data_IF_306770610132
#
_entry.id   IF_306770610132
#
_cell.length_a   1.000
_cell.length_b   1.000
_cell.length_c   1.000
_cell.angle_alpha   90.00
_cell.angle_beta   90.00
_cell.angle_gamma   90.00
#
_symmetry.space_group_name_H-M   'P 1'
#
loop_
_entity.id
_entity.type
_entity.pdbx_description
1 polymer ?
#
# COMPACT_ATOMS: atom_id res chain seq x y z
N UNK A 1 -50.43 23.08 22.84
CA UNK A 1 -49.46 23.88 22.21
C UNK A 1 -47.74 23.41 21.91
N UNK A 2 -47.46 23.03 20.97
CA UNK A 2 -46.08 22.46 20.53
C UNK A 2 -44.69 22.54 21.21
N UNK A 3 -44.58 21.17 21.30
CA UNK A 3 -42.53 21.10 21.15
C UNK A 3 -41.93 21.60 21.92
N UNK A 4 -40.83 20.95 22.57
CA UNK A 4 -39.92 20.46 21.96
C UNK A 4 -39.21 19.48 22.64
N UNK A 5 -38.79 18.06 22.32
CA UNK A 5 -37.46 17.23 23.08
C UNK A 5 -36.50 18.08 22.53
N UNK A 6 -35.48 17.83 23.36
CA UNK A 6 -34.14 18.28 22.92
C UNK A 6 -33.20 16.73 22.63
N UNK A 7 -33.02 15.98 22.10
CA UNK A 7 -32.46 15.34 21.52
C UNK A 7 -30.80 15.50 21.33
N UNK A 8 -29.81 15.85 22.11
CA UNK A 8 -28.68 15.74 21.73
C UNK A 8 -27.78 14.73 20.96
N UNK A 9 -28.05 15.02 19.79
CA UNK A 9 -27.35 14.22 18.84
C UNK A 9 -26.18 14.45 18.85
N UNK A 10 -25.16 13.16 19.25
CA UNK A 10 -23.21 13.59 19.50
C UNK A 10 -23.20 12.92 17.90
N UNK A 11 -22.75 14.22 17.57
CA UNK A 11 -22.20 13.79 16.08
C UNK A 11 -20.49 13.67 16.45
N UNK A 12 -20.32 12.07 16.48
CA UNK A 12 -18.65 11.83 16.32
C UNK A 12 -18.23 12.36 15.18
N UNK A 13 -17.29 13.24 15.41
CA UNK A 13 -16.86 13.87 14.47
C UNK A 13 -15.09 12.77 14.67
N UNK A 14 -14.83 11.84 13.95
CA UNK A 14 -13.26 11.56 13.57
C UNK A 14 -12.54 12.51 13.50
N UNK A 15 -11.81 12.87 14.64
CA UNK A 15 -10.84 13.56 14.47
C UNK A 15 -9.44 13.28 13.71
N UNK A 16 -9.90 14.19 12.37
CA UNK A 16 -8.91 13.99 11.26
C UNK A 16 -7.46 14.98 11.66
N UNK A 17 -6.86 14.36 12.35
CA UNK A 17 -5.70 15.00 12.68
C UNK A 17 -4.84 15.80 11.24
N UNK A 18 -4.61 17.22 11.42
CA UNK A 18 -4.13 17.43 10.21
C UNK A 18 -2.84 17.97 10.95
N UNK A 19 -1.53 17.35 10.39
CA UNK A 19 -0.06 17.52 10.77
C UNK A 19 0.83 18.08 9.94
N UNK A 20 1.80 19.15 9.25
CA UNK A 20 2.32 19.01 8.68
C UNK A 20 3.73 17.94 8.13
N UNK A 21 3.90 17.40 7.21
CA UNK A 21 4.43 16.31 7.15
C UNK A 21 6.22 16.79 8.22
N UNK A 22 6.35 15.92 9.20
CA UNK A 22 7.59 16.17 9.56
C UNK A 22 8.83 15.63 8.85
N UNK A 23 10.05 16.17 9.41
CA UNK A 23 11.38 15.75 9.29
C UNK A 23 12.14 14.77 9.51
N UNK A 24 12.85 13.63 9.21
CA UNK A 24 12.99 12.52 10.22
C UNK A 24 11.86 11.61 10.29
N UNK A 25 12.66 10.75 11.38
CA UNK A 25 11.97 9.14 11.09
C UNK A 25 10.54 9.67 12.25
N UNK A 26 9.48 8.77 11.68
CA UNK A 26 8.44 8.80 12.45
C UNK A 26 8.25 7.37 13.08
N UNK A 27 7.62 6.93 14.29
CA UNK A 27 7.57 5.76 14.88
C UNK A 27 5.85 5.80 14.67
N UNK A 28 5.45 5.01 14.63
CA UNK A 28 3.70 4.64 14.58
C UNK A 28 3.62 3.82 16.01
N UNK A 29 3.14 4.63 17.47
CA UNK A 29 3.21 3.09 18.35
C UNK A 29 1.79 2.36 18.98
N UNK A 30 0.75 2.76 18.25
CA UNK A 30 -0.17 1.49 18.27
C UNK A 30 -0.13 1.02 16.73
N UNK A 31 0.06 -0.20 16.44
CA UNK A 31 -0.17 -1.49 15.18
C UNK A 31 -0.36 -2.32 15.98
N UNK A 32 -1.31 -3.01 14.75
CA UNK A 32 -1.99 -4.05 14.89
C UNK A 32 -1.56 -5.28 14.72
N UNK A 33 0.39 -4.96 14.18
CA UNK A 33 1.15 -5.93 13.43
C UNK A 33 2.76 -5.55 14.06
N UNK A 34 3.90 -6.71 12.83
CA UNK A 34 4.79 -6.50 12.74
C UNK A 34 4.89 -5.14 11.62
N UNK A 35 6.03 -4.22 11.66
CA UNK A 35 6.20 -3.61 10.43
C UNK A 35 5.85 -4.54 9.04
N UNK A 36 5.20 -4.37 8.21
CA UNK A 36 4.90 -5.01 6.93
C UNK A 36 3.57 -5.81 6.82
N UNK A 37 3.93 -7.18 6.25
CA UNK A 37 2.95 -8.07 6.04
C UNK A 37 3.53 -8.75 7.52
N UNK A 38 1.80 -9.39 8.04
CA UNK A 38 1.54 -10.16 9.39
C UNK A 38 0.58 -10.73 8.76
N UNK A 39 0.64 -12.16 9.03
CA UNK A 39 0.11 -13.16 8.62
C UNK A 39 -1.44 -13.42 10.17
N UNK A 40 -2.64 -13.00 9.50
CA UNK A 40 -3.62 -13.23 11.16
C UNK A 40 -4.22 -14.76 10.92
N UNK A 41 -4.56 -14.97 10.13
CA UNK A 41 -4.96 -16.43 10.08
C UNK A 41 -5.25 -17.30 8.74
N UNK A 42 -5.39 -18.07 7.96
CA UNK A 42 -5.12 -18.71 7.14
C UNK A 42 -6.40 -19.92 7.25
N UNK A 43 -6.79 -20.14 6.02
CA UNK A 43 -7.84 -21.55 5.28
C UNK A 43 -7.61 -21.87 4.33
N UNK A 44 -7.86 -23.26 3.91
CA UNK A 44 -8.13 -23.05 2.30
C UNK A 44 -9.17 -22.63 1.68
N UNK A 45 -10.09 -21.83 2.33
CA UNK A 45 -10.88 -20.81 1.68
C UNK A 45 -10.53 -18.95 1.87
N UNK A 46 -9.18 -18.91 2.65
CA UNK A 46 -9.11 -17.17 2.37
C UNK A 46 -7.92 -17.15 3.01
N UNK A 47 -7.44 -16.43 3.13
CA UNK A 47 -6.05 -15.67 4.27
C UNK A 47 -6.60 -14.18 4.66
N UNK A 48 -6.32 -14.03 5.71
CA UNK A 48 -6.53 -12.48 6.90
C UNK A 48 -4.75 -12.29 6.77
N UNK A 49 -4.97 -10.93 6.27
CA UNK A 49 -3.21 -10.70 6.76
C UNK A 49 -3.61 -9.00 7.21
N UNK A 50 -2.69 -8.59 7.72
CA UNK A 50 -2.72 -7.29 8.57
C UNK A 50 -1.51 -6.69 8.02
N UNK A 51 -1.46 -5.83 7.36
CA UNK A 51 -0.03 -4.60 7.21
C UNK A 51 -0.14 -3.85 8.30
N UNK A 52 1.43 -3.86 8.94
CA UNK A 52 1.02 -2.55 9.49
C UNK A 52 2.61 -1.76 9.31
N UNK A 53 2.61 -0.16 9.28
CA UNK A 53 3.63 0.52 8.87
C UNK A 53 3.96 1.07 10.68
N UNK A 54 5.19 0.73 11.25
CA UNK A 54 5.62 1.08 12.87
C UNK A 54 6.46 2.33 12.54
N UNK A 55 7.17 1.96 11.19
CA UNK A 55 8.65 3.47 10.90
C UNK A 55 8.16 3.64 9.61
N UNK A 56 8.28 4.98 9.36
CA UNK A 56 8.25 5.57 8.26
C UNK A 56 9.11 7.09 8.28
N UNK A 57 9.72 6.94 7.31
CA UNK A 57 11.06 8.15 7.67
C UNK A 57 10.57 9.38 6.44
N UNK A 58 10.55 10.83 6.51
CA UNK A 58 10.67 11.45 5.63
C UNK A 58 11.76 12.62 5.23
N UNK A 59 12.51 11.98 4.33
CA UNK A 59 13.67 12.45 3.94
C UNK A 59 13.60 13.99 3.38
N UNK A 60 14.17 15.01 3.04
CA UNK A 60 14.21 16.07 2.26
C UNK A 60 15.07 15.82 1.16
N UNK A 61 14.72 16.24 -0.23
CA UNK A 61 15.86 15.95 -2.19
C UNK A 61 15.83 16.68 -2.60
N UNK A 62 17.04 17.10 -2.77
CA UNK A 62 16.70 18.36 -3.88
C UNK A 62 16.72 17.71 -4.95
N UNK A 63 15.81 17.87 -6.21
CA UNK A 63 16.29 17.52 -7.96
C UNK A 63 15.66 18.80 -8.19
N UNK A 64 16.64 19.05 -8.98
CA UNK A 64 16.81 20.14 -10.52
C UNK A 64 16.24 21.44 -9.51
N UNK A 65 17.35 22.07 -7.95
CA UNK A 65 16.73 22.99 -7.25
C UNK A 65 15.28 23.24 -6.65
N UNK A 66 14.23 22.28 -7.06
CA UNK A 66 13.17 21.93 -6.23
C UNK A 66 13.06 20.76 -5.07
N UNK A 67 12.69 21.06 -4.00
CA UNK A 67 12.96 21.06 -2.64
C UNK A 67 12.02 19.82 -2.86
N UNK A 68 11.97 18.30 -2.69
CA UNK A 68 10.55 16.97 -2.65
C UNK A 68 11.04 16.63 -1.17
N UNK A 69 9.86 15.71 -0.62
CA UNK A 69 9.75 14.61 0.23
C UNK A 69 10.04 13.45 -0.46
N UNK A 70 10.81 12.57 0.10
CA UNK A 70 11.01 11.53 0.10
C UNK A 70 10.49 10.48 1.02
N UNK A 71 9.59 9.50 0.50
CA UNK A 71 9.21 8.37 1.46
C UNK A 71 10.09 7.37 1.97
N UNK A 72 10.76 7.30 3.22
CA UNK A 72 11.83 5.45 3.62
C UNK A 72 10.99 5.11 3.79
N UNK A 73 10.51 3.95 3.63
CA UNK A 73 9.60 2.26 4.21
C UNK A 73 10.75 1.40 4.53
N UNK A 74 10.79 1.15 5.81
CA UNK A 74 12.21 -0.20 5.79
C UNK A 74 11.65 -1.37 5.53
N UNK A 75 12.56 -1.94 4.81
CA UNK A 75 12.78 -3.05 4.29
C UNK A 75 12.54 -3.06 2.72
N UNK A 76 11.89 -1.93 2.17
CA UNK A 76 11.96 -1.36 0.51
C UNK A 76 13.10 -0.51 0.18
N UNK A 77 13.19 -0.97 -0.99
CA UNK A 77 14.18 -0.60 -1.72
C UNK A 77 14.26 0.12 -3.11
N UNK A 78 13.43 -0.73 -3.44
CA UNK A 78 12.98 -0.25 -4.95
C UNK A 78 12.15 0.87 -5.14
N UNK A 79 12.04 2.11 -5.92
CA UNK A 79 11.33 3.21 -6.56
C UNK A 79 9.71 2.96 -7.06
N UNK A 80 8.71 3.38 -7.01
CA UNK A 80 7.84 2.91 -7.53
C UNK A 80 8.18 3.34 -9.51
N UNK A 81 7.06 3.43 -9.67
CA UNK A 81 6.96 3.41 -11.12
C UNK A 81 7.32 4.68 -11.83
N UNK A 82 8.09 4.67 -12.47
CA UNK A 82 8.82 6.02 -13.22
C UNK A 82 8.24 7.14 -13.59
N UNK A 83 8.21 8.09 -13.07
CA UNK A 83 7.46 9.54 -13.18
C UNK A 83 6.09 9.47 -12.61
N UNK A 84 5.73 8.37 -11.64
CA UNK A 84 4.61 8.60 -11.02
C UNK A 84 5.07 9.17 -9.60
N UNK A 85 4.10 9.71 -8.49
CA UNK A 85 4.52 9.64 -7.49
C UNK A 85 5.04 8.64 -6.40
N UNK A 86 6.70 8.60 -6.01
CA UNK A 86 7.85 7.55 -5.49
C UNK A 86 7.46 6.88 -4.71
N UNK A 87 5.71 5.97 -4.29
CA UNK A 87 5.23 6.17 -3.05
C UNK A 87 5.76 4.47 -2.96
N UNK A 88 6.40 4.00 -1.17
CA UNK A 88 7.32 2.62 -1.49
C UNK A 88 5.55 1.94 -1.05
N UNK A 89 6.14 0.29 -1.76
CA UNK A 89 5.10 -0.40 -1.36
C UNK A 89 6.10 -1.82 -1.62
N UNK A 90 4.80 -3.04 -0.85
CA UNK A 90 5.67 -4.13 -1.18
C UNK A 90 4.69 -5.10 -1.35
N UNK A 91 4.89 -6.49 -2.07
CA UNK A 91 4.02 -7.11 -2.28
C UNK A 91 4.48 -8.55 -2.19
N UNK A 92 3.37 -9.40 -2.09
CA UNK A 92 3.74 -10.88 -1.38
C UNK A 92 3.14 -11.82 -2.18
N UNK A 93 3.51 -12.97 -2.49
CA UNK A 93 2.17 -14.16 -3.25
C UNK A 93 1.97 -14.89 -2.10
N UNK A 94 0.50 -15.00 -2.93
CA UNK A 94 -0.68 -16.00 -2.07
C UNK A 94 -0.63 -16.87 -2.94
N UNK A 95 -0.75 -18.47 -2.51
CA UNK A 95 -0.78 -18.85 -2.93
C UNK A 95 -2.60 -19.60 -2.87
N UNK A 96 -3.23 -20.06 -4.32
CA UNK A 96 -4.55 -19.80 -4.57
C UNK A 96 -4.85 -21.31 -4.85
N UNK A 97 -6.19 -21.81 -4.63
CA UNK A 97 -6.79 -23.09 -4.53
C UNK A 97 -6.79 -23.44 -6.50
N UNK A 98 -6.63 -23.85 -6.79
CA UNK A 98 -6.86 -24.53 -8.47
C UNK A 98 -8.34 -24.24 -8.68
N UNK A 99 -8.61 -23.35 -9.62
CA UNK A 99 -9.62 -22.84 -10.49
C UNK A 99 -10.44 -22.03 -9.54
N UNK A 100 -10.12 -21.62 -8.37
CA UNK A 100 -10.93 -19.98 -7.89
C UNK A 100 -10.78 -19.09 -8.47
N UNK A 101 -11.48 -18.47 -7.97
CA UNK A 101 -11.28 -16.71 -8.38
C UNK A 101 -11.21 -16.02 -7.02
N UNK A 102 -10.12 -14.97 -6.52
CA UNK A 102 -9.64 -14.33 -6.10
C UNK A 102 -10.50 -13.04 -5.36
N UNK A 103 -11.33 -12.43 -4.13
CA UNK A 103 -11.90 -11.68 -3.96
C UNK A 103 -11.16 -11.19 -3.26
N UNK A 104 -10.59 -9.75 -3.27
CA UNK A 104 -9.66 -8.75 -1.78
C UNK A 104 -10.47 -8.07 -1.72
N UNK A 105 -10.33 -7.36 -0.38
CA UNK A 105 -11.45 -6.80 0.00
C UNK A 105 -10.71 -6.59 1.44
N UNK A 106 -10.18 -4.59 1.68
CA UNK A 106 -9.93 -4.12 3.05
C UNK A 106 -11.00 -4.00 4.15
N UNK A 107 -10.73 -4.55 5.05
CA UNK A 107 -11.77 -4.85 5.92
C UNK A 107 -11.85 -4.14 7.18
N UNK A 108 -10.51 -3.62 7.71
CA UNK A 108 -10.22 -2.53 8.52
C UNK A 108 -9.12 -1.82 8.16
N UNK A 109 -9.02 -0.54 8.87
CA UNK A 109 -8.12 0.64 8.17
C UNK A 109 -7.74 1.73 9.34
N UNK A 110 -6.32 1.76 10.02
CA UNK A 110 -6.24 3.48 10.05
C UNK A 110 -5.00 4.40 8.92
N UNK A 111 -6.31 5.45 9.34
CA UNK A 111 -4.88 6.30 8.19
C UNK A 111 -4.76 7.62 8.96
N UNK A 112 -3.46 8.22 8.93
CA UNK A 112 -2.97 9.73 9.54
C UNK A 112 -2.59 10.77 7.96
N UNK A 113 -3.27 11.76 7.68
CA UNK A 113 -2.94 12.63 6.74
C UNK A 113 -1.76 13.73 6.91
N UNK A 114 -1.06 13.90 5.80
CA UNK A 114 -0.40 15.08 6.09
C UNK A 114 -0.34 15.96 5.06
N UNK A 115 -0.20 17.30 5.29
CA UNK A 115 -0.48 18.55 4.26
C UNK A 115 0.91 19.04 4.02
N UNK A 116 0.94 19.49 2.57
CA UNK A 116 2.07 20.24 1.99
C UNK A 116 3.33 19.37 1.92
N UNK A 117 3.12 18.14 1.28
CA UNK A 117 4.00 17.43 1.14
C UNK A 117 4.34 17.12 -0.47
N UNK A 118 5.46 17.67 -1.10
CA UNK A 118 5.72 17.31 -2.20
C UNK A 118 6.68 16.07 -2.34
N UNK A 119 5.78 15.41 -3.09
CA UNK A 119 6.68 14.12 -3.09
C UNK A 119 6.76 13.93 -4.58
N UNK A 120 8.77 13.44 -4.73
CA UNK A 120 9.20 13.35 -5.90
C UNK A 120 8.82 12.25 -6.82
N UNK A 121 8.91 12.72 -7.90
CA UNK A 121 8.04 11.52 -9.08
C UNK A 121 9.61 10.26 -9.06
N UNK A 122 8.99 8.95 -8.68
CA UNK A 122 10.04 8.06 -9.13
C UNK A 122 11.01 8.04 -10.35
N UNK A 123 12.30 8.01 -10.05
CA UNK A 123 13.18 8.08 -11.28
C UNK A 123 13.30 6.81 -12.10
N UNK A 124 13.50 6.79 -13.00
CA UNK A 124 14.11 5.74 -13.85
C UNK A 124 15.24 4.98 -13.35
N UNK A 125 14.85 3.79 -13.50
CA UNK A 125 16.05 3.04 -13.26
C UNK A 125 17.01 2.65 -14.44
N UNK A 126 17.79 3.49 -13.91
CA UNK A 126 18.97 2.79 -15.26
C UNK A 126 19.58 1.72 -15.77
N UNK A 127 19.70 1.33 -16.81
CA UNK A 127 20.51 0.37 -16.87
C UNK A 127 22.56 0.10 -16.62
N UNK A 128 22.93 -0.88 -16.22
CA UNK A 128 24.52 -1.35 -15.55
C UNK A 128 25.19 -0.63 -16.69
N UNK A 129 25.11 -0.29 -17.54
CA UNK A 129 25.23 0.48 -19.35
C UNK A 129 25.34 1.86 -19.25
N UNK A 130 24.55 2.65 -18.53
CA UNK A 130 24.17 4.28 -18.54
C UNK A 130 25.05 4.57 -17.53
N UNK A 131 26.32 5.49 -17.87
CA UNK A 131 26.77 6.29 -16.80
C UNK A 131 26.28 7.48 -16.84
N UNK A 132 24.96 8.05 -16.40
CA UNK A 132 24.49 9.00 -16.14
C UNK A 132 23.59 9.07 -14.69
N UNK A 133 22.99 10.34 -14.51
CA UNK A 133 22.50 10.84 -13.30
C UNK A 133 21.30 10.50 -13.31
N UNK A 134 20.23 9.96 -12.43
CA UNK A 134 19.10 9.54 -11.90
C UNK A 134 17.87 10.90 -12.73
N UNK A 135 17.27 10.26 -13.62
CA UNK A 135 16.17 11.51 -13.99
C UNK A 135 14.73 11.29 -13.09
N UNK A 136 14.21 12.12 -13.10
CA UNK A 136 13.38 12.29 -12.03
C UNK A 136 12.02 13.12 -12.61
N UNK A 137 11.90 12.72 -14.04
CA UNK A 137 10.74 13.08 -15.30
C UNK A 137 9.41 13.26 -14.28
N UNK A 138 8.44 13.95 -13.98
CA UNK A 138 7.10 14.51 -13.43
C UNK A 138 6.35 13.59 -14.62
N UNK A 139 5.57 12.36 -14.44
CA UNK A 139 4.10 12.32 -15.44
C UNK A 139 3.11 12.85 -15.18
N UNK A 140 2.89 14.08 -15.78
CA UNK A 140 1.96 15.00 -16.20
C UNK A 140 0.57 14.44 -16.23
N UNK A 141 0.64 13.56 -16.68
CA UNK A 141 -0.92 12.69 -16.31
C UNK A 141 -1.43 12.46 -15.17
N UNK A 142 -0.64 12.37 -14.24
CA UNK A 142 -0.74 12.06 -13.00
C UNK A 142 -0.31 13.71 -11.96
N UNK A 143 0.59 14.01 -12.30
CA UNK A 143 1.11 15.26 -11.49
C UNK A 143 -0.46 16.19 -11.52
N UNK A 144 -0.53 16.01 -12.26
CA UNK A 144 -1.78 17.52 -12.80
C UNK A 144 -3.17 17.32 -12.54
N UNK A 145 -3.32 16.09 -12.21
CA UNK A 145 -4.66 15.62 -11.60
C UNK A 145 -4.89 15.57 -10.21
N UNK A 146 -6.12 16.59 -9.77
CA UNK A 146 -6.55 16.37 -8.57
C UNK A 146 -7.29 15.08 -7.89
N UNK A 147 -6.60 14.70 -7.49
CA UNK A 147 -6.91 13.20 -7.75
C UNK A 147 -6.00 12.38 -6.42
N UNK A 148 -6.66 11.03 -6.15
CA UNK A 148 -5.90 10.43 -4.91
C UNK A 148 -4.65 9.25 -5.87
N UNK A 149 -3.74 9.28 -6.16
CA UNK A 149 -2.79 8.27 -6.63
C UNK A 149 -2.03 7.45 -5.46
N UNK A 150 -1.54 5.88 -6.12
CA UNK A 150 -2.69 5.36 -6.62
C UNK A 150 -4.18 5.27 -6.21
N UNK A 151 -5.14 4.93 -6.62
CA UNK A 151 -6.69 5.41 -6.64
C UNK A 151 -6.56 3.81 -5.69
N UNK A 152 -6.53 2.55 -5.52
CA UNK A 152 -6.24 2.02 -4.61
C UNK A 152 -4.95 1.60 -4.00
N UNK A 153 -5.24 1.96 -2.99
CA UNK A 153 -3.86 1.00 -2.06
C UNK A 153 -3.36 -0.48 -2.02
N UNK A 154 -4.97 -1.15 -2.45
CA UNK A 154 -4.21 -2.82 -2.77
C UNK A 154 -4.08 -3.00 -4.53
N UNK A 155 -3.33 -3.33 -4.60
CA UNK A 155 -2.90 -4.14 -6.32
C UNK A 155 -2.71 -5.32 -6.29
N UNK A 156 -3.60 -6.30 -7.11
CA UNK A 156 -3.48 -7.80 -6.99
C UNK A 156 -3.44 -7.87 -8.40
N UNK A 157 -2.41 -9.01 -8.90
CA UNK A 157 -2.12 -9.15 -10.38
C UNK A 157 -3.37 -10.28 -10.52
N UNK A 158 -2.90 -10.33 -11.75
CA UNK A 158 -3.88 -12.20 -12.60
C UNK A 158 -3.34 -13.37 -11.76
N UNK A 159 -3.49 -14.01 -11.29
CA UNK A 159 -3.24 -15.37 -11.47
C UNK A 159 -2.33 -15.99 -12.55
N UNK A 160 -1.05 -16.54 -11.65
CA UNK A 160 -0.04 -17.21 -12.41
C UNK A 160 0.28 -18.58 -11.84
N UNK A 161 1.19 -19.10 -12.42
CA UNK A 161 1.50 -20.67 -11.69
C UNK A 161 2.82 -20.73 -11.52
N UNK A 162 3.64 -21.07 -10.09
CA UNK A 162 4.99 -20.94 -9.66
C UNK A 162 5.38 -22.39 -9.34
N UNK A 163 5.81 -23.21 -10.38
CA UNK A 163 6.11 -24.79 -10.05
C UNK A 163 4.93 -25.29 -9.80
N UNK A 164 4.20 -25.44 -10.44
CA UNK A 164 2.70 -26.18 -10.34
C UNK A 164 1.94 -25.50 -8.96
N UNK A 165 2.18 -24.69 -8.15
CA UNK A 165 1.06 -23.85 -7.48
C UNK A 165 0.76 -22.42 -8.13
N UNK A 166 -0.22 -22.59 -7.89
CA UNK A 166 -1.26 -21.43 -8.50
C UNK A 166 -1.41 -20.13 -7.66
N UNK A 167 -0.82 -18.97 -7.89
CA UNK A 167 -0.65 -17.83 -7.03
C UNK A 167 -0.90 -16.60 -7.76
N UNK A 168 -1.68 -15.66 -6.66
CA UNK A 168 -1.38 -14.02 -6.91
C UNK A 168 -0.77 -12.87 -6.54
N UNK A 169 -0.26 -12.13 -6.80
CA UNK A 169 0.83 -11.29 -6.05
C UNK A 169 -0.12 -10.32 -5.53
N UNK A 170 -0.21 -10.16 -4.36
CA UNK A 170 -1.38 -8.83 -3.04
C UNK A 170 0.22 -7.77 -3.11
N UNK A 171 -0.24 -6.51 -3.98
CA UNK A 171 0.93 -5.65 -3.99
C UNK A 171 0.22 -4.64 -2.56
N UNK A 172 0.85 -4.11 -2.01
CA UNK A 172 -0.27 -3.01 -1.08
C UNK A 172 1.30 -1.64 -0.87
N UNK A 173 0.72 -1.10 -1.93
CA UNK A 173 1.17 0.67 -1.84
C UNK A 173 0.42 1.50 -0.22
N UNK A 174 0.88 1.47 0.44
CA UNK A 174 -0.04 2.08 2.32
C UNK A 174 -0.22 3.36 1.96
N UNK A 175 0.14 4.16 0.99
CA UNK A 175 -0.21 5.68 0.70
C UNK A 175 -1.16 5.89 -0.11
N UNK A 176 -1.64 6.86 -0.17
CA UNK A 176 -2.64 7.65 -1.26
C UNK A 176 -2.08 9.24 -1.19
N UNK A 177 -1.22 9.87 -2.61
CA UNK A 177 -1.09 11.33 -2.69
C UNK A 177 -1.60 11.53 -3.84
N UNK A 178 -2.30 12.90 -3.39
CA UNK A 178 -3.03 14.11 -4.56
C UNK A 178 -1.84 15.27 -4.89
N UNK A 179 -0.92 15.27 -5.47
CA UNK A 179 0.17 15.98 -6.37
C UNK A 179 -0.67 17.02 -6.43
N UNK A 180 -1.67 17.42 -6.94
CA UNK A 180 -2.60 19.16 -6.28
C UNK A 180 -2.59 19.80 -5.37
N UNK A 181 -3.09 18.89 -4.51
CA UNK A 181 -3.16 19.73 -2.99
C UNK A 181 -2.40 19.31 -2.15
N UNK A 182 -1.09 18.61 -2.30
CA UNK A 182 -0.33 18.10 -1.89
C UNK A 182 -0.43 17.32 -0.36
N UNK A 183 -1.61 16.91 -0.52
CA UNK A 183 -2.30 16.06 0.62
C UNK A 183 -1.53 14.18 0.37
N UNK A 184 -0.95 13.71 1.16
CA UNK A 184 -0.55 12.76 1.76
C UNK A 184 -1.43 11.68 2.56
N UNK A 185 -2.00 10.49 2.53
CA UNK A 185 -2.72 9.98 3.04
C UNK A 185 -1.71 8.34 3.73
N UNK A 186 -1.19 8.20 4.76
CA UNK A 186 -0.40 7.12 5.22
C UNK A 186 -1.55 6.10 5.56
N UNK A 187 -1.61 4.74 5.16
CA UNK A 187 -2.58 3.81 6.05
C UNK A 187 -1.57 3.28 7.25
N UNK A 188 -1.63 3.40 8.63
CA UNK A 188 -1.06 3.15 9.54
C UNK A 188 -0.63 1.22 9.25
N UNK A 189 -2.31 0.97 9.46
CA UNK A 189 -2.61 -0.74 9.43
C UNK A 189 -4.14 -0.90 8.87
N UNK A 190 -3.63 -1.99 7.99
CA UNK A 190 -4.36 -2.16 6.73
C UNK A 190 -4.87 -4.32 7.30
N UNK A 191 -6.32 -3.90 7.69
CA UNK A 191 -6.50 -5.94 7.94
C UNK A 191 -6.93 -5.86 6.41
N UNK A 192 -6.58 -7.29 5.60
CA UNK A 192 -6.96 -7.41 4.23
C UNK A 192 -7.25 -9.20 4.37
N UNK A 193 -8.79 -9.24 3.73
CA UNK A 193 -9.14 -10.11 3.77
C UNK A 193 -9.18 -10.67 2.11
N UNK A 194 -8.50 -11.77 2.01
CA UNK A 194 -8.57 -12.47 0.61
C UNK A 194 -9.06 -13.93 0.55
N UNK A 195 -10.31 -13.72 0.02
CA UNK A 195 -11.53 -14.79 -0.18
C UNK A 195 -11.14 -15.65 -1.52
N UNK A 196 -11.18 -17.28 -1.54
CA UNK A 196 -10.99 -17.96 -2.50
C UNK A 196 -12.31 -18.53 -2.69
N UNK A 197 -13.12 -18.32 -3.95
CA UNK A 197 -14.40 -18.45 -3.94
C UNK A 197 -14.38 -19.09 -5.03
N UNK A 198 -15.07 -20.62 -4.94
CA UNK A 198 -15.05 -21.94 -6.25
C UNK A 198 -13.72 -22.74 -6.19
N UNK A 199 -13.19 -23.05 -6.85
CA UNK A 199 -12.08 -24.07 -7.19
C UNK A 199 -12.41 -26.08 -6.64
N UNK A 200 -11.43 -26.43 -6.22
CA UNK A 200 -11.53 -27.33 -5.49
C UNK A 200 -10.60 -27.58 -4.04
N UNK A 201 -10.07 -26.49 -4.12
CA UNK A 201 -9.49 -26.61 -2.60
C UNK A 201 -8.10 -27.37 -2.35
N UNK A 202 -7.64 -27.31 -3.46
CA UNK A 202 -6.30 -27.73 -3.83
C UNK A 202 -5.27 -27.12 -4.17
N UNK A 203 -3.99 -26.92 -3.19
CA UNK A 203 -2.71 -26.20 -3.74
C UNK A 203 -2.10 -26.92 -4.34
N UNK A 204 -1.45 -26.78 -5.65
CA UNK A 204 -0.48 -27.33 -6.01
C UNK A 204 -0.87 -28.52 -6.89
N UNK A 205 -0.04 -28.66 -7.99
CA UNK A 205 0.28 -30.04 -8.65
C UNK A 205 0.46 -31.44 -8.00
N UNK A 206 -0.41 -32.92 -7.50
CA UNK A 206 -0.09 -33.52 -6.61
C UNK A 206 1.67 -33.96 -7.50
N UNK A 207 1.22 -33.98 -8.64
CA UNK A 207 2.90 -34.87 -9.18
C UNK A 207 3.88 -33.95 -9.19
N UNK A 208 3.91 -33.31 -8.46
CA UNK A 208 5.19 -32.09 -8.38
C UNK A 208 5.49 -32.10 -6.89
N UNK A 209 4.77 -32.65 -5.99
CA UNK A 209 4.36 -32.66 -4.59
C UNK A 209 6.05 -33.62 -4.23
N UNK A 210 6.84 -33.23 -3.04
CA UNK A 210 7.83 -34.02 -2.75
C UNK A 210 7.13 -35.29 -2.25
N UNK A 211 7.11 -36.75 -2.60
CA UNK A 211 6.79 -38.08 -2.29
C UNK A 211 7.32 -38.32 -0.92
N UNK A 212 7.69 -37.44 0.01
CA UNK A 212 8.49 -37.64 1.23
C UNK A 212 8.32 -36.13 2.42
N UNK A 213 7.38 -35.44 1.87
CA UNK A 213 7.09 -34.30 2.44
C UNK A 213 5.60 -33.60 1.75
#
# INVERSE_FOLDING_TARGET
MKKILFVVSILALGAILFCAAPQGEIKYSSSLGTQGFSLNNSDQSYVEIVYSINKLIFEDKEINEELFTKLILPGQLLPADEGTPDLPGESRFIAIPQGSHVDVSLIDFNTITYNDVNIAPAPRIPLDTEDAPLEYNKDYTIYNQDALYPENPIITSKPTSIRGVDVISLGIKPFQYNPVSKQLIVYTDMVIDVQFIGGNNKFGEDRLRNIWF
#
